data_IF_440440625530
#
_entry.id   IF_440440625530
#
_cell.length_a   1.000
_cell.length_b   1.000
_cell.length_c   1.000
_cell.angle_alpha   90.00
_cell.angle_beta   90.00
_cell.angle_gamma   90.00
#
_symmetry.space_group_name_H-M   'P 1'
#
loop_
_entity.id
_entity.type
_entity.pdbx_description
1 polymer ?
#
# COMPACT_ATOMS: atom_id res chain seq x y z
N UNK A 1 11.51 -11.43 -12.18
CA UNK A 1 11.20 -9.79 -11.76
C UNK A 1 10.46 -9.91 -13.50
N UNK A 2 9.66 -8.55 -13.33
CA UNK A 2 9.11 -7.70 -14.68
C UNK A 2 9.80 -7.89 -15.56
N UNK A 3 9.96 -7.64 -16.58
CA UNK A 3 10.46 -7.05 -17.47
C UNK A 3 10.09 -5.57 -18.05
N UNK A 4 10.35 -4.51 -16.67
CA UNK A 4 9.81 -3.23 -17.40
C UNK A 4 10.18 -2.50 -16.03
N UNK A 5 10.67 -1.04 -16.70
CA UNK A 5 11.37 -0.40 -15.71
C UNK A 5 10.57 0.87 -15.35
N UNK A 6 10.06 1.44 -16.22
CA UNK A 6 9.14 2.66 -16.26
C UNK A 6 8.48 2.73 -14.21
N UNK A 7 8.07 2.04 -13.65
CA UNK A 7 7.35 2.29 -12.27
C UNK A 7 8.92 2.50 -11.29
N UNK A 8 9.96 1.72 -11.64
CA UNK A 8 10.76 2.04 -10.75
C UNK A 8 11.49 3.71 -11.24
N UNK A 9 11.64 3.98 -12.40
CA UNK A 9 12.17 5.36 -12.73
C UNK A 9 11.46 6.29 -12.65
N UNK A 10 9.54 5.88 -12.67
CA UNK A 10 8.92 7.15 -11.94
C UNK A 10 8.85 7.50 -10.33
N UNK A 11 9.33 6.38 -9.61
CA UNK A 11 9.63 6.67 -8.50
C UNK A 11 10.60 7.12 -7.90
N UNK A 12 12.26 6.63 -8.50
CA UNK A 12 13.49 7.65 -8.51
C UNK A 12 12.65 9.20 -8.77
N UNK A 13 12.41 9.63 -9.99
CA UNK A 13 11.99 10.71 -10.08
C UNK A 13 11.36 11.96 -8.66
N UNK A 14 9.76 10.89 -8.46
CA UNK A 14 9.11 11.46 -7.49
C UNK A 14 9.90 11.47 -6.05
N UNK A 15 10.62 10.42 -5.94
CA UNK A 15 11.98 10.79 -4.68
C UNK A 15 12.94 11.57 -4.68
N UNK A 16 13.31 11.72 -5.58
CA UNK A 16 14.57 12.69 -5.92
C UNK A 16 14.10 14.06 -6.18
N UNK A 17 13.08 14.36 -6.16
CA UNK A 17 12.06 15.85 -5.87
C UNK A 17 11.72 16.20 -4.53
N UNK A 18 12.71 16.84 -3.87
CA UNK A 18 13.07 17.27 -2.72
C UNK A 18 11.98 18.49 -2.49
N UNK A 19 11.12 19.20 -3.42
CA UNK A 19 10.51 20.33 -3.47
C UNK A 19 9.29 20.13 -3.23
N UNK A 20 8.45 19.06 -4.05
CA UNK A 20 7.50 18.41 -4.31
C UNK A 20 6.86 16.99 -4.49
N UNK A 21 7.54 16.47 -5.31
CA UNK A 21 7.53 14.62 -5.45
C UNK A 21 7.51 14.09 -4.46
N UNK A 22 8.63 13.92 -3.72
CA UNK A 22 8.61 13.21 -2.33
C UNK A 22 7.48 13.42 -1.38
N UNK A 23 7.47 14.87 -0.35
CA UNK A 23 6.07 15.27 -0.24
C UNK A 23 5.14 14.76 -0.50
N UNK A 24 4.38 15.42 -1.96
CA UNK A 24 2.90 14.94 -2.19
C UNK A 24 2.62 13.38 -2.18
N UNK A 25 3.76 12.91 -2.62
CA UNK A 25 3.47 10.96 -2.26
C UNK A 25 3.25 10.88 -0.85
N UNK A 26 4.17 11.14 -0.06
CA UNK A 26 4.05 11.04 1.43
C UNK A 26 2.74 11.38 2.03
N UNK A 27 1.99 12.34 1.42
CA UNK A 27 0.86 13.33 1.60
C UNK A 27 -0.09 12.34 1.65
N UNK A 28 -0.26 11.49 -0.10
CA UNK A 28 -1.27 11.14 -0.23
C UNK A 28 -1.05 9.68 0.28
N UNK A 29 0.07 9.16 0.03
CA UNK A 29 -0.20 7.72 1.24
C UNK A 29 -0.52 8.13 3.01
N UNK A 30 -0.43 9.13 3.53
CA UNK A 30 -1.31 9.57 4.71
C UNK A 30 -2.84 9.70 4.51
N UNK A 31 -2.88 10.13 3.43
CA UNK A 31 -4.71 10.24 3.45
C UNK A 31 -5.39 8.94 3.07
N UNK A 32 -4.67 7.75 2.15
CA UNK A 32 -4.81 6.50 1.53
C UNK A 32 -5.35 5.69 3.55
N UNK A 33 -4.08 6.02 4.44
CA UNK A 33 -4.17 5.26 5.82
C UNK A 33 -5.46 6.14 6.38
N UNK A 34 -4.95 7.30 6.44
CA UNK A 34 -6.27 8.11 7.24
C UNK A 34 -7.95 8.54 7.44
N UNK A 35 -7.96 7.72 5.26
CA UNK A 35 -9.02 7.91 4.79
C UNK A 35 -9.55 9.34 4.70
N UNK A 36 -9.15 10.17 4.64
CA UNK A 36 -9.28 11.98 3.70
C UNK A 36 -8.35 12.47 4.21
N UNK A 37 -8.36 13.56 3.25
CA UNK A 37 -6.94 14.79 3.21
C UNK A 37 -7.03 15.75 3.78
N UNK A 38 -6.06 15.71 5.01
CA UNK A 38 -5.99 16.64 5.97
C UNK A 38 -5.41 18.20 5.56
N UNK A 39 -5.93 19.06 5.70
CA UNK A 39 -4.51 20.59 5.26
C UNK A 39 -3.06 20.49 5.64
N UNK A 40 -3.01 19.82 6.30
CA UNK A 40 -1.84 20.02 6.40
C UNK A 40 -0.79 19.46 5.94
N UNK A 41 0.29 19.60 5.60
CA UNK A 41 1.53 19.83 4.57
C UNK A 41 2.98 19.19 5.43
N UNK A 42 3.03 19.46 6.73
CA UNK A 42 3.82 19.12 7.49
C UNK A 42 3.87 17.35 7.80
N UNK A 43 4.71 16.63 6.89
CA UNK A 43 4.70 14.95 7.49
C UNK A 43 4.65 14.82 9.04
N UNK A 44 5.67 15.65 9.83
CA UNK A 44 5.76 15.57 11.17
C UNK A 44 4.45 15.88 12.23
N UNK A 45 3.04 16.60 11.34
CA UNK A 45 1.92 16.59 11.77
C UNK A 45 1.24 16.05 11.68
N UNK A 46 1.13 15.02 10.68
CA UNK A 46 0.42 13.85 9.81
C UNK A 46 0.58 12.59 10.71
N UNK A 47 2.51 12.12 10.74
CA UNK A 47 2.67 11.48 11.59
C UNK A 47 1.87 11.58 13.41
N UNK A 48 1.80 12.65 13.64
CA UNK A 48 1.49 12.63 14.87
C UNK A 48 -0.11 12.60 15.50
N UNK A 49 -1.03 12.96 14.29
CA UNK A 49 -2.21 12.53 14.05
C UNK A 49 -2.42 11.11 13.78
N UNK A 50 -1.72 10.68 12.71
CA UNK A 50 -1.66 9.08 12.66
C UNK A 50 -1.07 8.29 13.72
N UNK A 51 -0.46 8.53 14.69
CA UNK A 51 0.42 8.19 16.25
C UNK A 51 -0.95 8.33 17.04
N UNK A 52 -1.90 9.42 17.21
CA UNK A 52 -2.51 9.51 18.03
C UNK A 52 -3.93 8.48 17.71
N UNK A 53 -4.39 8.28 16.29
CA UNK A 53 -5.02 7.39 16.13
C UNK A 53 -4.94 5.98 16.62
N UNK A 54 -4.03 5.50 15.96
CA UNK A 54 -3.31 4.35 16.13
C UNK A 54 -3.47 3.99 17.63
N UNK A 55 -2.65 4.84 18.88
CA UNK A 55 -2.79 4.68 20.20
C UNK A 55 -4.51 4.42 20.65
N UNK A 56 -5.33 5.22 20.38
CA UNK A 56 -6.56 5.09 20.47
C UNK A 56 -7.33 3.82 19.72
N UNK A 57 -6.84 3.34 18.63
CA UNK A 57 -7.25 2.16 18.45
C UNK A 57 -6.64 1.14 18.60
N UNK A 58 -5.65 0.74 20.22
CA UNK A 58 -4.99 0.23 20.50
C UNK A 58 -5.94 -0.11 21.62
N UNK A 59 -6.03 0.82 22.39
CA UNK A 59 -7.29 1.15 23.63
C UNK A 59 -8.53 0.68 23.33
N UNK A 60 -9.16 1.21 22.24
CA UNK A 60 -10.33 0.38 21.86
C UNK A 60 -10.58 -1.12 21.79
N UNK A 61 -9.26 -1.49 20.59
CA UNK A 61 -9.31 -2.96 20.52
C UNK A 61 -8.65 -3.71 21.84
N UNK A 62 -8.29 -3.42 22.88
CA UNK A 62 -7.86 -3.67 24.03
C UNK A 62 -8.88 -4.20 24.44
N UNK A 63 -10.20 -2.97 24.94
CA UNK A 63 -11.24 -3.25 25.35
C UNK A 63 -12.05 -4.06 24.86
N UNK A 64 -12.19 -4.13 23.50
CA UNK A 64 -13.33 -5.27 23.10
C UNK A 64 -12.76 -6.49 23.10
N UNK A 65 -11.44 -6.65 23.20
CA UNK A 65 -10.68 -8.22 23.66
C UNK A 65 -10.97 -8.43 24.93
N UNK A 66 -10.67 -7.45 25.49
CA UNK A 66 -10.34 -7.81 27.16
C UNK A 66 -8.87 -7.85 27.59
N UNK A 67 -8.32 -7.26 26.82
CA UNK A 67 -6.64 -7.28 26.49
C UNK A 67 -6.50 -5.82 27.78
N UNK A 68 -5.26 -6.38 28.77
CA UNK A 68 -4.98 -5.21 29.52
C UNK A 68 -3.25 -4.66 28.06
N UNK A 69 -3.52 -3.68 27.60
CA UNK A 69 -2.77 -3.36 27.05
C UNK A 69 -1.67 -2.55 27.78
N UNK A 70 -0.27 -2.48 27.71
CA UNK A 70 0.59 -1.53 28.70
C UNK A 70 1.57 -0.61 27.62
N UNK A 71 0.95 -0.64 26.14
CA UNK A 71 1.83 0.25 25.34
C UNK A 71 2.36 -0.49 24.63
N UNK A 72 2.76 -0.73 22.98
CA UNK A 72 4.39 -0.80 21.90
C UNK A 72 5.28 -1.23 22.67
N UNK A 73 5.70 -2.43 22.63
CA UNK A 73 7.24 -3.00 23.05
C UNK A 73 7.73 -3.98 22.59
N UNK A 74 8.89 -3.79 22.19
CA UNK A 74 9.89 -4.64 21.05
C UNK A 74 10.63 -4.64 21.76
N UNK A 75 11.59 -5.82 22.23
CA UNK A 75 13.06 -6.33 22.13
C UNK A 75 13.40 -6.85 21.34
N UNK A 76 14.20 -6.29 20.52
CA UNK A 76 15.19 -6.89 19.37
C UNK A 76 15.90 -8.24 19.76
N UNK A 77 16.55 -8.36 20.98
CA UNK A 77 17.45 -9.57 21.97
C UNK A 77 16.94 -10.34 21.80
N UNK A 78 15.03 -10.08 22.69
CA UNK A 78 14.28 -11.04 22.98
C UNK A 78 13.09 -11.04 22.52
N UNK A 79 12.69 -11.27 21.77
CA UNK A 79 11.46 -10.83 20.84
C UNK A 79 10.20 -11.60 21.44
N UNK A 80 10.64 -12.50 21.89
CA UNK A 80 9.59 -13.69 22.72
C UNK A 80 9.31 -13.91 24.39
N UNK A 81 9.99 -12.59 24.98
CA UNK A 81 9.56 -11.96 26.25
C UNK A 81 8.43 -10.84 26.18
N UNK A 82 8.01 -10.19 24.67
CA UNK A 82 7.45 -9.27 25.01
C UNK A 82 6.25 -10.42 25.42
N UNK A 83 4.85 -8.95 25.95
CA UNK A 83 3.50 -10.11 25.76
C UNK A 83 3.00 -10.54 24.51
N UNK A 84 1.48 -11.35 25.21
CA UNK A 84 1.37 -11.49 23.73
C UNK A 84 0.56 -10.94 22.83
N UNK A 85 0.06 -9.14 23.36
CA UNK A 85 -0.52 -8.76 22.17
C UNK A 85 0.45 -8.17 21.46
N UNK A 86 2.20 -7.53 22.15
CA UNK A 86 2.69 -7.51 21.25
C UNK A 86 3.80 -8.20 20.65
N UNK A 87 3.82 -9.49 20.67
CA UNK A 87 3.72 -10.77 20.11
C UNK A 87 3.04 -10.88 18.52
N UNK A 88 1.79 -10.83 18.98
CA UNK A 88 0.82 -11.08 17.95
C UNK A 88 0.99 -9.68 16.81
N UNK A 89 1.19 -8.39 17.55
CA UNK A 89 1.63 -7.57 16.73
C UNK A 89 2.81 -7.38 16.01
N UNK A 90 4.40 -8.05 16.10
CA UNK A 90 5.27 -8.39 15.76
C UNK A 90 4.81 -9.61 14.79
N UNK A 91 4.64 -10.24 14.65
CA UNK A 91 4.32 -11.71 13.74
C UNK A 91 2.52 -11.10 12.77
N UNK A 92 1.88 -9.88 13.26
CA UNK A 92 1.10 -9.73 11.96
C UNK A 92 2.03 -8.45 11.03
N UNK A 93 2.74 -7.79 12.10
CA UNK A 93 3.61 -6.53 10.80
C UNK A 93 4.54 -7.72 9.66
N UNK A 94 5.38 -8.45 10.59
CA UNK A 94 6.24 -9.00 9.82
C UNK A 94 5.70 -9.94 8.35
N UNK A 95 3.75 -10.34 8.65
CA UNK A 95 3.27 -11.03 7.67
C UNK A 95 2.61 -10.16 6.44
N UNK A 96 1.98 -8.50 7.67
CA UNK A 96 2.06 -7.89 6.33
C UNK A 96 2.86 -7.45 5.68
N UNK A 97 4.05 -6.97 6.07
CA UNK A 97 5.86 -6.35 5.39
C UNK A 97 5.98 -7.09 4.28
N UNK A 98 5.85 -8.75 4.75
CA UNK A 98 6.23 -9.59 3.61
C UNK A 98 5.17 -9.87 2.35
N UNK A 99 4.06 -9.38 2.49
CA UNK A 99 2.81 -9.25 1.70
C UNK A 99 3.48 -7.86 0.70
N UNK A 100 4.02 -7.01 1.38
CA UNK A 100 4.00 -5.69 0.51
C UNK A 100 5.51 -5.87 0.15
N UNK A 101 6.59 -6.40 0.38
CA UNK A 101 7.69 -7.39 0.04
C UNK A 101 7.44 -7.64 -1.12
N UNK A 102 6.48 -8.54 -1.88
CA UNK A 102 6.18 -9.49 -2.84
C UNK A 102 5.50 -8.25 -3.76
N UNK A 103 4.63 -7.44 -3.13
CA UNK A 103 3.91 -6.31 -3.91
C UNK A 103 5.34 -5.60 -4.86
N UNK A 104 5.88 -5.03 -4.01
CA UNK A 104 7.11 -3.74 -4.22
C UNK A 104 8.23 -5.08 -5.14
N UNK A 105 8.22 -6.01 -5.21
CA UNK A 105 9.04 -7.18 -5.85
C UNK A 105 8.60 -7.25 -7.21
N UNK A 106 6.72 -7.10 -7.41
CA UNK A 106 6.45 -7.57 -8.31
C UNK A 106 5.89 -6.26 -9.44
N UNK A 107 5.67 -4.90 -8.74
CA UNK A 107 5.87 -3.99 -9.55
C UNK A 107 7.31 -3.32 -10.37
N UNK A 108 8.21 -4.02 -9.60
CA UNK A 108 9.88 -3.91 -9.97
C UNK A 108 10.41 -2.28 -9.40
N UNK A 109 9.35 -2.30 -8.22
CA UNK A 109 9.79 -0.94 -7.34
C UNK A 109 11.03 -0.68 -6.66
N UNK A 110 11.74 -0.10 -6.71
CA UNK A 110 13.35 0.22 -5.41
C UNK A 110 12.53 -0.12 -4.43
N UNK A 111 12.76 -1.07 -3.51
CA UNK A 111 12.72 -1.29 -2.19
C UNK A 111 13.60 0.09 -1.14
N UNK A 112 14.21 0.10 -1.43
CA UNK A 112 15.02 1.59 -0.58
C UNK A 112 14.69 2.96 -0.48
N UNK A 113 14.16 2.97 -1.34
CA UNK A 113 13.36 3.98 -1.82
C UNK A 113 12.28 4.88 -0.99
N UNK A 114 11.89 5.00 -0.11
CA UNK A 114 10.64 4.92 0.95
C UNK A 114 10.24 7.00 0.78
N UNK A 115 9.53 7.00 0.99
CA UNK A 115 8.51 8.14 0.83
C UNK A 115 8.57 9.07 2.23
N UNK A 116 8.07 8.03 3.32
CA UNK A 116 7.97 8.57 4.92
C UNK A 116 8.89 7.93 5.84
N UNK A 117 9.15 6.23 5.38
CA UNK A 117 10.05 5.89 5.62
C UNK A 117 11.80 6.47 5.16
N UNK A 118 12.67 6.55 5.82
CA UNK A 118 14.00 6.56 5.25
C UNK A 118 15.16 5.65 6.09
N UNK A 119 16.36 5.55 5.58
CA UNK A 119 17.64 4.71 6.23
C UNK A 119 17.62 3.10 6.39
N UNK A 120 16.51 2.68 6.11
CA UNK A 120 16.22 1.27 6.03
C UNK A 120 15.99 0.78 4.38
N UNK A 121 17.19 -0.37 4.15
CA UNK A 121 16.83 -1.56 2.91
C UNK A 121 15.82 -1.83 2.45
N UNK A 122 14.45 -1.82 3.08
CA UNK A 122 13.35 -1.50 2.93
C UNK A 122 12.23 -0.29 3.30
N UNK A 123 12.51 0.89 3.27
CA UNK A 123 11.93 1.68 3.40
C UNK A 123 10.50 1.89 3.06
N UNK A 124 10.64 1.70 1.32
CA UNK A 124 9.12 1.34 0.43
C UNK A 124 8.38 0.28 0.73
N UNK A 125 8.98 -0.65 1.37
CA UNK A 125 8.16 -1.62 1.91
C UNK A 125 7.57 -1.45 3.12
N UNK A 126 8.41 -0.85 3.88
CA UNK A 126 7.72 -0.31 5.36
C UNK A 126 6.48 0.72 4.88
N UNK A 127 6.92 1.53 3.96
CA UNK A 127 5.74 2.66 3.45
C UNK A 127 4.60 1.85 3.34
N UNK A 128 4.10 0.95 2.20
CA UNK A 128 3.15 -0.19 1.82
C UNK A 128 2.39 -0.81 3.22
N UNK A 129 3.55 -1.28 3.56
CA UNK A 129 2.78 -2.33 4.82
C UNK A 129 1.85 -1.35 5.78
N UNK A 130 2.82 -0.08 6.19
CA UNK A 130 1.96 0.87 6.99
C UNK A 130 0.48 1.46 6.68
N UNK A 131 0.28 1.50 5.73
CA UNK A 131 -0.93 1.84 4.73
C UNK A 131 -1.88 0.85 4.98
N UNK A 132 -1.92 -0.59 5.53
CA UNK A 132 -2.73 -1.35 6.25
C UNK A 132 -3.20 -1.55 7.16
N UNK A 133 -1.68 -0.39 7.92
CA UNK A 133 -1.89 -1.25 9.76
C UNK A 133 -3.19 -0.91 11.00
N UNK A 134 -3.84 0.00 10.63
CA UNK A 134 -5.39 0.19 11.25
C UNK A 134 -6.22 -0.11 10.94
N UNK A 135 -6.53 -0.94 9.54
CA UNK A 135 -7.39 -2.07 8.59
C UNK A 135 -7.43 -3.35 8.95
N UNK A 136 -6.04 -3.89 9.17
CA UNK A 136 -5.33 -4.77 9.04
C UNK A 136 -4.53 -5.42 9.97
N UNK A 137 -3.61 -5.16 10.36
CA UNK A 137 -2.21 -5.16 10.78
C UNK A 137 -2.86 -5.61 12.85
N UNK A 138 -3.11 -4.22 13.05
CA UNK A 138 -3.70 -3.62 14.64
C UNK A 138 -5.06 -5.14 15.12
N UNK A 139 -5.64 -4.97 13.90
CA UNK A 139 -7.04 -5.77 14.62
C UNK A 139 -6.64 -7.26 14.57
N UNK A 140 -5.94 -8.08 13.47
CA UNK A 140 -5.90 -9.36 13.33
C UNK A 140 -4.93 -9.50 14.76
N UNK A 141 -3.73 -8.90 14.60
CA UNK A 141 -2.81 -9.35 16.55
C UNK A 141 -4.29 -9.18 17.56
N UNK A 142 -4.53 -7.97 17.79
CA UNK A 142 -5.79 -8.49 18.48
C UNK A 142 -6.78 -9.72 18.39
N UNK A 143 -7.35 -9.45 17.79
CA UNK A 143 -8.25 -10.17 17.54
C UNK A 143 -7.27 -11.76 17.79
N UNK A 144 -6.26 -12.25 17.47
CA UNK A 144 -5.46 -13.50 17.45
C UNK A 144 -5.35 -13.85 19.11
N UNK A 145 -5.20 -12.23 19.81
CA UNK A 145 -4.75 -12.90 21.16
C UNK A 145 -6.27 -12.99 22.06
N UNK A 146 -6.94 -12.60 21.20
CA UNK A 146 -8.43 -13.15 21.94
C UNK A 146 -9.04 -14.75 21.58
N UNK A 147 -8.55 -14.70 20.67
CA UNK A 147 -8.57 -16.55 20.13
C UNK A 147 -7.61 -17.22 20.77
N UNK A 148 -6.19 -16.84 21.23
CA UNK A 148 -5.12 -17.35 22.19
C UNK A 148 -6.02 -17.58 23.87
N UNK A 149 -6.39 -16.70 23.97
CA UNK A 149 -7.02 -16.40 25.67
C UNK A 149 -8.01 -17.58 25.71
N UNK A 150 -8.93 -18.10 24.31
CA UNK A 150 -9.65 -18.65 24.66
C UNK A 150 -9.21 -20.78 24.21
N UNK A 151 -8.02 -20.46 23.46
CA UNK A 151 -7.47 -21.59 23.02
C UNK A 151 -6.24 -21.49 23.55
N UNK A 152 -5.27 -22.09 24.76
CA UNK A 152 -4.28 -21.63 24.97
C UNK A 152 -3.22 -22.78 24.69
N UNK A 153 -3.73 -23.53 24.00
CA UNK A 153 -2.75 -24.80 23.23
C UNK A 153 -1.92 -24.10 21.90
N UNK A 154 -2.92 -23.10 21.07
CA UNK A 154 -2.38 -22.67 20.10
C UNK A 154 -1.31 -21.45 20.09
N UNK A 155 -0.52 -21.37 18.85
CA UNK A 155 1.06 -20.93 19.00
C UNK A 155 0.01 -19.63 18.46
N UNK A 156 0.45 -18.37 19.95
CA UNK A 156 -0.36 -17.15 19.19
C UNK A 156 0.77 -16.35 17.56
N UNK A 157 1.89 -16.96 17.38
CA UNK A 157 2.27 -16.77 15.86
C UNK A 157 1.41 -17.47 15.03
N UNK A 158 1.19 -18.66 15.25
CA UNK A 158 0.31 -19.37 14.15
C UNK A 158 -0.96 -19.03 13.79
N UNK A 159 -1.77 -18.72 15.20
CA UNK A 159 -3.35 -17.90 14.91
C UNK A 159 -2.76 -16.29 14.18
N UNK A 160 -2.27 -15.63 14.43
CA UNK A 160 -1.98 -14.48 13.96
C UNK A 160 -1.25 -14.27 12.54
N UNK A 161 -0.70 -14.94 12.18
CA UNK A 161 -0.35 -15.40 10.44
C UNK A 161 -1.58 -15.84 9.58
N UNK A 162 -2.06 -16.90 10.40
CA UNK A 162 -3.67 -17.34 9.72
C UNK A 162 -4.62 -16.14 9.53
N UNK A 163 -4.32 -15.54 10.71
CA UNK A 163 -5.52 -14.29 10.23
C UNK A 163 -5.55 -13.48 9.66
N UNK A 164 -4.10 -12.87 9.78
CA UNK A 164 -3.61 -11.86 8.51
C UNK A 164 -3.86 -12.24 6.48
N UNK A 165 -3.13 -13.58 6.53
CA UNK A 165 -3.79 -14.46 5.15
C UNK A 165 -5.32 -15.14 4.90
N UNK A 166 -5.91 -15.09 6.03
CA UNK A 166 -7.45 -15.15 5.84
C UNK A 166 -8.70 -13.85 5.35
N UNK A 167 -9.47 -13.69 4.68
CA UNK A 167 -10.00 -12.82 4.27
C UNK A 167 -10.33 -11.93 5.50
N UNK A 168 -9.86 -10.82 6.04
CA UNK A 168 -10.50 -9.81 6.69
C UNK A 168 -11.54 -9.91 6.57
N UNK A 169 -12.86 -10.33 7.37
CA UNK A 169 -13.98 -9.59 7.68
C UNK A 169 -14.21 -8.20 7.99
N UNK A 170 -15.22 -7.56 6.90
CA UNK A 170 -15.42 -5.85 6.70
C UNK A 170 -14.69 -5.24 8.23
N UNK A 171 -14.16 -4.47 8.25
CA UNK A 171 -14.26 -4.14 9.50
C UNK A 171 -15.22 -2.75 9.66
N UNK A 172 -16.13 -3.18 10.20
CA UNK A 172 -17.10 -1.66 10.53
C UNK A 172 -16.49 -0.89 11.84
N UNK A 173 -15.59 0.05 11.20
CA UNK A 173 -15.19 0.84 12.36
C UNK A 173 -15.04 2.25 11.89
N UNK A 174 -15.37 2.92 10.61
CA UNK A 174 -15.56 4.26 10.31
C UNK A 174 -16.32 4.17 8.88
N UNK A 175 -17.32 5.17 9.86
CA UNK A 175 -18.25 5.91 8.20
C UNK A 175 -18.28 6.09 7.57
N UNK A 176 -17.70 5.87 6.33
CA UNK A 176 -17.60 6.82 5.84
C UNK A 176 -17.85 8.11 5.22
N UNK A 177 -17.79 9.48 5.86
CA UNK A 177 -18.54 10.48 5.01
C UNK A 177 -18.13 10.74 3.81
N UNK A 178 -19.45 10.90 3.00
CA UNK A 178 -19.16 11.03 1.27
C UNK A 178 -17.90 11.88 0.97
N UNK A 179 -17.96 12.96 1.81
CA UNK A 179 -16.87 14.08 0.80
C UNK A 179 -15.66 14.56 1.08
N UNK A 180 -15.00 13.38 1.20
CA UNK A 180 -13.34 13.37 1.64
C UNK A 180 -12.77 12.51 0.68
N UNK A 181 -13.65 11.63 -0.13
CA UNK A 181 -12.51 10.29 -0.59
C UNK A 181 -11.30 11.07 -1.62
N UNK A 182 -10.75 10.09 -1.12
CA UNK A 182 -8.91 9.89 -1.63
C UNK A 182 -8.90 10.47 -3.08
N UNK A 183 -10.25 9.50 -3.86
CA UNK A 183 -10.20 9.79 -5.29
C UNK A 183 -10.75 11.41 -5.72
N UNK A 184 -11.37 12.35 -4.81
CA UNK A 184 -11.34 13.62 -5.18
C UNK A 184 -10.20 14.97 -4.85
N UNK A 185 -8.86 14.01 -5.15
CA UNK A 185 -7.72 14.74 -4.49
C UNK A 185 -7.74 16.38 -6.11
N UNK A 186 -7.45 17.09 -5.40
CA UNK A 186 -8.05 18.37 -6.23
C UNK A 186 -6.82 18.34 -7.68
N UNK A 187 -6.58 18.12 -8.38
CA UNK A 187 -5.58 18.20 -9.56
C UNK A 187 -4.88 19.13 -9.86
N UNK A 188 -5.48 20.19 -8.83
CA UNK A 188 -4.75 22.09 -9.23
C UNK A 188 -3.63 21.93 -7.71
N UNK A 189 -2.19 22.05 -8.15
CA UNK A 189 -0.50 22.12 -7.48
C UNK A 189 0.09 20.93 -8.13
N UNK A 190 0.11 19.90 -8.53
CA UNK A 190 1.08 19.16 -9.53
C UNK A 190 1.70 19.94 -10.64
N UNK A 191 3.05 20.65 -10.17
CA UNK A 191 3.08 21.75 -11.48
C UNK A 191 3.55 20.53 -12.81
N UNK A 192 2.92 21.17 -14.01
CA UNK A 192 3.50 20.53 -15.07
C UNK A 192 4.35 21.12 -15.69
N UNK A 193 4.90 20.45 -15.10
CA UNK A 193 6.87 19.69 -15.72
C UNK A 193 6.62 19.71 -17.48
N UNK A 194 6.80 20.94 -18.18
CA UNK A 194 6.06 20.57 -19.30
C UNK A 194 7.51 20.11 -20.23
N UNK A 195 7.00 18.62 -20.96
CA UNK A 195 7.83 18.65 -21.86
C UNK A 195 8.21 19.27 -22.70
N UNK A 196 9.45 19.77 -22.76
CA UNK A 196 10.21 20.40 -24.02
C UNK A 196 10.78 19.02 -24.65
N UNK A 197 9.57 19.51 -26.06
CA UNK A 197 9.76 18.83 -27.11
C UNK A 197 10.48 18.67 -28.36
N UNK A 198 11.78 18.45 -27.91
CA UNK A 198 13.08 18.68 -29.15
C UNK A 198 11.95 17.94 -30.29
N UNK A 199 11.56 18.68 -31.18
CA UNK A 199 11.30 18.08 -32.35
C UNK A 199 12.32 17.48 -33.01
N UNK A 200 12.03 16.20 -33.84
CA UNK A 200 12.85 15.89 -34.13
C UNK A 200 12.04 15.36 -36.08
N UNK A 201 12.40 16.41 -37.22
CA UNK A 201 12.17 16.34 -38.39
C UNK A 201 13.20 15.29 -38.86
N UNK A 202 12.56 14.23 -40.06
CA UNK A 202 13.67 13.69 -41.27
C UNK A 202 13.69 14.72 -42.31
N UNK A 203 14.63 14.46 -42.91
CA UNK A 203 14.71 15.51 -43.78
C UNK A 203 14.52 15.89 -45.28
N UNK A 204 13.30 14.78 -45.08
CA UNK A 204 12.24 15.68 -46.35
C UNK A 204 10.92 16.09 -45.49
N UNK A 205 10.73 16.53 -44.70
CA UNK A 205 9.79 17.59 -44.12
C UNK A 205 8.47 17.06 -43.64
N UNK A 206 8.28 15.19 -43.52
CA UNK A 206 7.17 14.42 -43.16
C UNK A 206 7.36 14.62 -41.93
N UNK A 207 5.91 14.83 -41.12
CA UNK A 207 6.25 14.03 -39.40
C UNK A 207 6.11 12.52 -39.18
N UNK A 208 6.92 11.89 -38.61
CA UNK A 208 7.12 10.84 -38.37
C UNK A 208 5.99 10.15 -37.64
N UNK A 209 5.87 8.72 -38.48
CA UNK A 209 4.33 8.41 -38.15
C UNK A 209 4.39 8.05 -36.80
N UNK A 210 4.72 7.96 -35.51
CA UNK A 210 3.86 7.36 -34.32
C UNK A 210 3.49 8.05 -33.10
N UNK A 211 1.81 9.01 -33.82
CA UNK A 211 1.01 9.65 -32.96
C UNK A 211 -0.07 8.89 -33.08
N UNK A 212 -0.13 7.67 -31.78
CA UNK A 212 -1.24 7.26 -31.32
C UNK A 212 -1.55 7.98 -30.29
N UNK A 213 -2.61 9.32 -30.06
CA UNK A 213 -2.93 9.84 -29.35
C UNK A 213 -3.55 9.69 -27.42
N UNK A 214 -2.22 9.59 -26.89
CA UNK A 214 -2.76 9.82 -25.47
C UNK A 214 -3.14 10.96 -24.94
N UNK A 215 -4.35 11.09 -24.63
CA UNK A 215 -4.94 12.10 -24.06
C UNK A 215 -4.36 12.67 -22.66
N UNK A 216 -4.12 13.66 -22.41
CA UNK A 216 -3.84 13.80 -21.16
C UNK A 216 -4.86 13.64 -19.96
N UNK A 217 -4.56 12.54 -19.42
CA UNK A 217 -5.45 11.94 -17.96
C UNK A 217 -4.41 11.34 -17.29
N UNK A 218 -4.15 11.48 -16.21
CA UNK A 218 -3.32 10.93 -15.37
C UNK A 218 -3.68 9.99 -15.17
N UNK A 219 -4.82 8.96 -15.27
CA UNK A 219 -5.26 7.71 -15.13
C UNK A 219 -5.35 7.18 -16.25
N UNK A 220 -5.25 5.95 -16.77
CA UNK A 220 -6.23 4.75 -17.77
C UNK A 220 -7.94 5.10 -17.17
N UNK A 221 -8.22 5.30 -18.40
CA UNK A 221 -9.98 4.91 -18.63
C UNK A 221 -9.76 3.90 -18.48
N UNK A 222 -10.81 2.93 -17.11
CA UNK A 222 -11.44 1.43 -16.88
C UNK A 222 -13.11 1.65 -18.29
N UNK A 223 -12.72 0.10 -18.48
CA UNK A 223 -13.72 0.32 -19.24
C UNK A 223 -15.14 0.39 -18.21
N UNK A 224 -16.16 0.66 -18.83
CA UNK A 224 -17.77 0.88 -18.50
C UNK A 224 -17.75 -0.46 -17.86
N UNK A 225 -18.14 -0.26 -16.77
CA UNK A 225 -19.46 -1.83 -16.11
C UNK A 225 -20.23 -2.76 -16.75
N UNK A 226 -20.09 -3.50 -17.27
CA UNK A 226 -21.15 -4.90 -17.71
C UNK A 226 -22.26 -4.96 -16.93
N UNK A 227 -23.23 -4.91 -17.87
CA UNK A 227 -24.67 -5.00 -16.94
C UNK A 227 -24.69 -6.71 -16.26
N UNK A 228 -24.58 -6.76 -14.95
CA UNK A 228 -24.23 -7.64 -13.77
C UNK A 228 -23.55 -8.15 -13.05
N UNK A 229 -22.24 -7.50 -12.70
CA UNK A 229 -21.50 -7.42 -11.97
C UNK A 229 -22.41 -6.52 -10.32
N UNK A 230 -22.64 -7.57 -9.36
CA UNK A 230 -22.83 -7.13 -7.99
C UNK A 230 -21.69 -6.61 -7.16
N UNK A 231 -21.77 -5.60 -7.33
CA UNK A 231 -20.64 -5.15 -5.75
C UNK A 231 -19.52 -5.71 -5.93
N UNK A 232 -18.53 -5.78 -6.59
CA UNK A 232 -16.85 -6.43 -6.00
C UNK A 232 -16.35 -4.78 -5.70
N UNK A 233 -16.16 -4.62 -4.28
CA UNK A 233 -15.44 -3.18 -3.29
C UNK A 233 -13.75 -3.44 -4.16
N UNK A 234 -13.14 -2.19 -3.93
CA UNK A 234 -11.83 -2.24 -4.62
C UNK A 234 -10.53 -2.88 -4.28
N UNK A 235 -10.86 -3.44 -2.81
CA UNK A 235 -10.03 -4.56 -2.85
C UNK A 235 -9.96 -5.71 -2.87
N UNK A 236 -11.25 -6.27 -3.92
CA UNK A 236 -10.80 -7.44 -4.11
C UNK A 236 -10.91 -7.39 -5.63
N UNK A 237 -10.63 -6.19 -6.25
CA UNK A 237 -9.67 -5.91 -7.21
C UNK A 237 -8.17 -6.30 -8.00
N UNK A 238 -7.64 -6.01 -6.67
CA UNK A 238 -6.33 -6.35 -6.45
C UNK A 238 -6.16 -7.50 -6.40
N UNK A 239 -6.62 -8.55 -5.85
CA UNK A 239 -6.97 -9.89 -5.39
C UNK A 239 -6.80 -10.54 -6.56
N UNK A 240 -7.65 -10.00 -7.50
CA UNK A 240 -8.15 -10.88 -8.89
C UNK A 240 -7.30 -10.33 -9.85
N UNK A 241 -6.92 -9.32 -9.69
CA UNK A 241 -5.49 -9.01 -10.95
C UNK A 241 -4.38 -9.63 -10.49
N UNK A 242 -3.58 -10.27 -9.63
CA UNK A 242 -2.46 -10.57 -9.08
C UNK A 242 -2.96 -12.23 -9.65
N UNK A 243 -4.03 -12.88 -9.74
CA UNK A 243 -3.92 -14.30 -9.87
C UNK A 243 -4.66 -13.94 -11.45
N UNK A 244 -5.42 -13.24 -12.03
CA UNK A 244 -5.37 -13.28 -13.71
C UNK A 244 -4.34 -13.18 -14.55
N UNK A 245 -2.95 -12.78 -13.54
CA UNK A 245 -2.20 -12.06 -14.82
C UNK A 245 -1.15 -13.47 -14.55
N UNK A 246 -1.13 -14.00 -12.80
CA UNK A 246 -0.56 -15.26 -13.01
C UNK A 246 -1.12 -16.20 -13.91
N UNK A 247 -2.17 -16.41 -13.92
CA UNK A 247 -2.77 -17.53 -14.99
C UNK A 247 -2.25 -17.27 -16.54
N UNK A 248 -2.38 -16.13 -17.17
CA UNK A 248 -2.00 -15.59 -18.46
C UNK A 248 -0.54 -15.49 -18.91
N UNK A 249 0.20 -16.09 -17.71
CA UNK A 249 1.81 -16.29 -18.01
C UNK A 249 1.48 -17.59 -18.10
N UNK A 250 0.81 -18.67 -17.66
CA UNK A 250 1.50 -19.81 -18.13
C UNK A 250 0.71 -20.19 -19.28
N UNK A 251 -0.08 -19.62 -19.95
CA UNK A 251 -0.44 -20.35 -21.20
C UNK A 251 0.04 -19.61 -22.79
N UNK A 252 1.16 -18.97 -22.72
CA UNK A 252 1.66 -18.31 -23.71
C UNK A 252 2.09 -19.52 -24.37
N UNK A 253 2.15 -19.87 -25.85
CA UNK A 253 3.12 -20.95 -26.65
C UNK A 253 4.27 -20.76 -26.93
N UNK A 254 5.36 -21.08 -26.17
CA UNK A 254 6.94 -20.45 -26.81
C UNK A 254 7.22 -20.71 -28.07
N UNK A 255 7.73 -19.39 -28.34
CA UNK A 255 7.93 -19.04 -29.54
C UNK A 255 9.33 -19.23 -29.97
N UNK A 256 9.36 -20.62 -31.06
CA UNK A 256 11.03 -21.09 -31.08
C UNK A 256 11.51 -20.12 -32.17
N UNK A 257 12.99 -19.59 -31.01
CA UNK A 257 13.51 -18.59 -32.16
C UNK A 257 14.46 -19.37 -33.08
N UNK A 258 14.11 -18.97 -34.66
CA UNK A 258 15.50 -18.88 -35.14
C UNK A 258 15.70 -17.70 -35.63
N UNK A 259 17.19 -17.41 -36.44
CA UNK A 259 18.03 -16.58 -36.76
C UNK A 259 18.53 -15.94 -35.84
#
# INVERSE_FOLDING_TARGET
MPDFSHLARRQAELWADANRGRLDVARRMYAWRLGEVLPHRDIAVLRGIEGARVKALYANLAERFGIQWKGRRYDRADPLAADFPNQALNHAASAVEGAAAIAVTATATIPQRGFVHEDSGQSFVLDIADLFRDKLTVPCAFRAVGVQKKTPHLSIERVTRRLVGDRPPPFRGQARRRRDRVGDWPAERAGVVRSMTVGATLRDGTPAPCCFGLRNSPFPEWPPREPGCRSADATSRLALCASAHAAAALTQPRQTGRG
#
